data_IF_726343628225
#
_entry.id   IF_726343628225
#
_cell.length_a   1.000
_cell.length_b   1.000
_cell.length_c   1.000
_cell.angle_alpha   90.00
_cell.angle_beta   90.00
_cell.angle_gamma   90.00
#
_symmetry.space_group_name_H-M   'P 1'
#
loop_
_entity.id
_entity.type
_entity.pdbx_description
1 polymer ?
#
# COMPACT_ATOMS: atom_id res chain seq x y z
N UNK A 1 18.36 1.77 38.74
CA UNK A 1 19.47 2.39 38.44
C UNK A 1 20.29 2.92 39.38
N UNK A 2 21.28 3.07 39.80
CA UNK A 2 22.37 3.82 40.29
C UNK A 2 23.33 4.73 39.82
N UNK A 3 22.41 6.12 39.53
CA UNK A 3 23.40 7.02 38.98
C UNK A 3 23.92 7.96 39.69
N UNK A 4 24.37 7.92 40.97
CA UNK A 4 25.44 8.32 41.61
C UNK A 4 27.20 7.12 41.46
N UNK A 5 26.76 6.47 40.45
CA UNK A 5 28.04 5.65 40.47
C UNK A 5 28.67 6.12 38.99
N UNK A 6 27.87 6.66 38.91
CA UNK A 6 28.78 7.75 36.90
C UNK A 6 30.00 9.35 37.66
N UNK A 7 30.53 9.03 36.92
CA UNK A 7 31.21 10.19 37.25
C UNK A 7 31.14 10.96 35.96
N UNK A 8 31.50 12.36 35.65
CA UNK A 8 31.72 12.89 34.60
C UNK A 8 32.75 13.12 33.96
N UNK A 9 32.44 13.18 32.26
CA UNK A 9 33.41 13.20 31.43
C UNK A 9 34.56 12.37 31.33
N UNK A 10 34.01 10.61 32.48
CA UNK A 10 34.55 9.57 32.19
C UNK A 10 34.28 8.55 31.12
N UNK A 11 35.37 7.83 30.12
CA UNK A 11 34.93 6.90 29.36
C UNK A 11 34.69 5.96 30.22
N UNK A 12 33.19 5.34 29.46
CA UNK A 12 32.58 3.86 29.89
C UNK A 12 32.81 3.17 28.29
N UNK A 13 33.93 2.07 28.72
CA UNK A 13 34.37 1.41 27.36
C UNK A 13 32.79 0.70 26.37
N UNK A 14 31.85 0.45 26.73
CA UNK A 14 30.87 -0.29 26.50
C UNK A 14 29.85 -0.02 27.03
N UNK A 15 28.73 -0.26 26.43
CA UNK A 15 27.10 -0.28 27.37
C UNK A 15 27.08 -1.16 28.40
N UNK A 16 27.95 -2.54 28.31
CA UNK A 16 28.40 -2.98 29.09
C UNK A 16 28.37 -2.65 30.67
N UNK A 17 29.88 -2.10 29.84
CA UNK A 17 30.31 -1.54 31.16
C UNK A 17 29.61 -0.24 32.13
N UNK A 18 29.03 0.69 31.53
CA UNK A 18 28.25 1.84 32.16
C UNK A 18 26.74 0.81 32.54
N UNK A 19 26.23 -0.39 32.06
CA UNK A 19 25.34 -1.31 32.84
C UNK A 19 25.54 -1.33 34.07
N UNK A 20 26.70 -1.81 33.92
CA UNK A 20 27.35 -2.52 35.43
C UNK A 20 27.48 -1.54 36.27
N UNK A 21 27.93 -0.15 36.07
CA UNK A 21 28.43 0.32 36.82
C UNK A 21 27.11 1.41 37.31
N UNK A 22 25.90 1.32 36.27
CA UNK A 22 24.19 1.88 36.68
C UNK A 22 23.89 0.73 37.67
N UNK A 23 24.47 -0.25 38.22
CA UNK A 23 23.72 -1.87 38.05
C UNK A 23 22.46 -2.01 37.52
N UNK A 24 22.43 -1.60 36.03
CA UNK A 24 21.16 -2.35 35.01
C UNK A 24 21.57 -3.70 34.52
N UNK A 25 20.64 -4.34 34.18
CA UNK A 25 20.55 -5.11 33.57
C UNK A 25 20.85 -5.47 32.08
N UNK A 26 21.86 -5.81 31.62
CA UNK A 26 22.48 -6.23 30.39
C UNK A 26 21.26 -6.60 28.96
N UNK A 27 20.45 -5.51 28.38
CA UNK A 27 19.62 -5.90 27.27
C UNK A 27 19.97 -5.68 25.95
N UNK A 28 19.30 -6.35 24.91
CA UNK A 28 19.81 -6.83 23.64
C UNK A 28 18.57 -6.12 22.93
N UNK A 29 18.68 -6.01 21.45
CA UNK A 29 17.85 -5.64 20.48
C UNK A 29 17.22 -4.21 20.99
N UNK A 30 15.51 -4.14 20.85
CA UNK A 30 14.70 -2.96 21.24
C UNK A 30 14.92 -2.96 22.74
N UNK A 31 14.99 -3.84 23.66
CA UNK A 31 14.97 -3.52 25.18
C UNK A 31 16.50 -2.67 25.36
N UNK A 32 17.37 -3.03 24.79
CA UNK A 32 18.73 -1.99 24.73
C UNK A 32 18.44 -0.28 24.41
N UNK A 33 17.78 -0.58 23.32
CA UNK A 33 17.43 0.54 22.38
C UNK A 33 16.56 1.84 23.69
N UNK A 34 15.23 0.88 23.94
CA UNK A 34 14.65 1.48 25.04
C UNK A 34 15.18 1.94 26.58
N UNK A 35 16.26 1.14 26.85
CA UNK A 35 16.84 1.35 28.01
C UNK A 35 17.83 2.34 28.12
N UNK A 36 18.55 2.59 26.61
CA UNK A 36 19.80 3.92 26.61
C UNK A 36 18.74 5.40 26.02
N UNK A 37 17.27 5.03 25.74
CA UNK A 37 16.61 5.93 25.54
C UNK A 37 15.77 6.59 27.16
N UNK A 38 15.86 5.63 28.05
CA UNK A 38 15.29 6.00 29.57
C UNK A 38 16.29 6.31 30.09
N UNK A 39 17.94 6.30 29.92
CA UNK A 39 18.89 6.85 30.45
C UNK A 39 19.11 8.47 29.75
N UNK A 40 18.57 8.48 28.62
CA UNK A 40 18.74 10.17 28.12
C UNK A 40 17.76 10.77 29.16
N UNK A 41 16.91 10.64 30.06
CA UNK A 41 16.47 11.47 31.20
C UNK A 41 17.10 11.67 32.50
N UNK A 42 18.10 10.61 32.71
CA UNK A 42 18.97 11.16 33.95
C UNK A 42 20.34 11.73 33.47
N UNK A 43 20.83 11.53 32.44
CA UNK A 43 22.36 11.99 32.47
C UNK A 43 21.62 12.47 30.62
N UNK A 44 23.12 13.37 30.68
CA UNK A 44 23.51 13.59 28.61
C UNK A 44 24.76 12.91 28.84
N UNK A 45 24.59 11.71 27.43
CA UNK A 45 25.79 11.42 26.70
C UNK A 45 25.90 11.18 25.49
N UNK A 46 27.50 11.26 25.11
CA UNK A 46 28.04 11.20 23.56
C UNK A 46 28.79 9.97 23.16
N UNK A 47 28.48 9.71 22.41
CA UNK A 47 29.18 8.48 22.19
C UNK A 47 30.71 8.74 21.47
N UNK A 48 31.51 7.64 21.80
CA UNK A 48 33.00 7.60 21.38
C UNK A 48 33.33 6.16 20.99
N UNK A 49 33.01 6.00 19.98
CA UNK A 49 33.51 4.51 19.27
C UNK A 49 32.16 3.64 20.12
N UNK A 50 33.05 2.68 20.61
CA UNK A 50 31.96 2.12 21.00
C UNK A 50 31.26 1.94 22.67
N UNK A 51 32.27 3.30 23.32
CA UNK A 51 32.09 4.02 24.45
C UNK A 51 31.07 4.93 24.41
N UNK A 52 31.26 5.11 25.83
CA UNK A 52 30.19 6.23 25.87
C UNK A 52 30.96 7.38 27.19
N UNK A 53 30.76 8.18 26.75
CA UNK A 53 31.12 9.80 27.53
C UNK A 53 29.77 10.50 28.22
N UNK A 54 29.53 10.59 29.63
CA UNK A 54 28.28 11.08 30.19
C UNK A 54 29.53 12.81 30.64
N UNK A 55 28.14 13.55 30.07
CA UNK A 55 28.39 15.09 29.85
C UNK A 55 27.92 15.57 31.25
N UNK A 56 26.74 15.50 31.19
CA UNK A 56 26.14 15.71 32.60
C UNK A 56 25.00 15.28 33.11
N UNK A 57 24.76 15.04 34.57
CA UNK A 57 24.28 14.27 35.62
C UNK A 57 23.29 15.50 35.95
N UNK A 58 21.27 14.90 35.71
CA UNK A 58 20.50 15.49 35.49
C UNK A 58 20.49 15.36 38.02
N UNK A 59 20.46 16.46 38.31
CA UNK A 59 19.70 16.31 39.25
C UNK A 59 18.57 16.05 39.49
N UNK A 60 16.93 16.34 38.80
CA UNK A 60 15.97 15.93 38.55
C UNK A 60 16.13 15.08 37.11
N UNK A 61 15.11 13.79 37.07
CA UNK A 61 15.54 13.03 35.96
C UNK A 61 14.06 13.63 34.80
N UNK A 62 14.19 14.29 33.63
CA UNK A 62 13.19 14.36 32.63
C UNK A 62 12.34 13.40 32.51
N UNK A 63 11.06 13.92 32.55
CA UNK A 63 9.44 13.65 32.21
C UNK A 63 9.90 12.00 31.71
N UNK A 64 9.26 11.19 31.61
CA UNK A 64 9.27 10.09 30.84
C UNK A 64 7.81 10.49 29.97
N UNK A 65 8.50 10.50 28.61
CA UNK A 65 7.62 11.10 27.41
C UNK A 65 7.33 9.62 27.25
N UNK A 66 6.21 8.84 27.29
CA UNK A 66 5.50 7.64 27.33
C UNK A 66 4.13 7.88 25.89
N UNK A 67 5.35 7.90 24.90
CA UNK A 67 4.06 8.16 23.19
C UNK A 67 3.20 6.83 22.89
N UNK A 68 3.27 5.91 24.25
CA UNK A 68 2.41 4.61 24.22
C UNK A 68 1.03 5.37 24.38
N UNK A 69 0.39 5.78 24.09
CA UNK A 69 -1.41 6.00 24.20
C UNK A 69 -2.07 5.06 23.57
N UNK A 70 -2.80 4.55 24.89
CA UNK A 70 -4.07 3.16 25.01
C UNK A 70 -3.65 1.90 25.74
N UNK A 71 -4.29 1.12 26.48
CA UNK A 71 -4.27 -0.17 27.46
C UNK A 71 -3.95 -1.00 26.16
N UNK A 72 -3.62 -1.19 25.04
CA UNK A 72 -2.93 -2.34 24.45
C UNK A 72 -1.58 -1.95 24.42
N UNK A 73 -0.64 -1.31 24.86
CA UNK A 73 0.79 -1.23 24.65
C UNK A 73 0.97 -0.69 23.15
N UNK A 74 0.16 0.05 22.56
CA UNK A 74 0.49 -0.28 21.14
C UNK A 74 0.57 1.54 21.05
N UNK A 75 1.93 2.34 19.97
CA UNK A 75 1.87 3.41 19.99
C UNK A 75 0.38 4.35 18.73
N UNK A 76 0.60 5.33 19.30
CA UNK A 76 -0.23 5.93 18.27
C UNK A 76 0.19 5.99 16.54
N UNK A 77 -0.66 5.56 16.13
CA UNK A 77 0.32 5.06 14.77
C UNK A 77 0.68 3.54 14.45
N UNK A 78 0.58 3.14 15.22
CA UNK A 78 0.90 1.70 14.82
C UNK A 78 0.21 0.78 13.49
N UNK A 79 0.99 0.06 13.19
CA UNK A 79 0.08 -0.56 11.48
C UNK A 79 -1.11 -1.15 11.99
N UNK A 80 -1.16 -1.74 13.15
CA UNK A 80 -2.48 -2.21 13.59
C UNK A 80 -4.04 -1.49 14.40
N UNK A 81 -2.83 -0.40 14.49
CA UNK A 81 -5.12 0.67 14.69
C UNK A 81 -5.90 1.04 13.67
N UNK A 82 -5.28 0.73 12.27
CA UNK A 82 -6.50 0.90 11.40
C UNK A 82 -7.12 -0.14 11.31
N UNK A 83 -6.75 -1.52 11.59
CA UNK A 83 -7.22 -2.48 11.54
C UNK A 83 -8.51 -2.54 12.44
N UNK A 84 -8.98 -1.97 13.55
CA UNK A 84 -9.70 -1.70 14.40
C UNK A 84 -10.50 -0.48 14.57
N UNK A 85 -9.86 0.47 13.86
CA UNK A 85 -10.86 1.62 13.44
C UNK A 85 -11.71 1.59 12.82
N UNK A 86 -11.41 0.71 11.27
CA UNK A 86 -12.41 0.49 9.86
C UNK A 86 -12.53 -0.52 10.37
N UNK A 87 -13.16 -1.59 11.11
CA UNK A 87 -13.54 -3.03 11.23
C UNK A 87 -14.80 -2.93 11.01
N UNK A 88 -15.44 -1.85 12.35
CA UNK A 88 -16.72 -1.40 12.36
C UNK A 88 -17.47 -1.03 11.27
N UNK A 89 -16.82 -0.57 10.08
CA UNK A 89 -17.54 0.34 8.75
C UNK A 89 -16.98 -0.78 7.84
N UNK A 90 -15.80 -1.60 7.83
CA UNK A 90 -15.90 -2.34 6.70
C UNK A 90 -16.76 -3.59 6.97
N UNK A 91 -17.24 -4.44 7.61
CA UNK A 91 -17.46 -5.50 8.17
C UNK A 91 -19.00 -5.32 7.85
N UNK A 92 -20.08 -4.40 8.32
CA UNK A 92 -21.08 -3.83 7.48
C UNK A 92 -21.57 -3.15 6.35
N UNK A 93 -20.50 -2.64 5.73
CA UNK A 93 -20.56 -2.17 4.69
C UNK A 93 -19.90 -3.70 3.67
N UNK A 94 -18.86 -4.26 4.03
CA UNK A 94 -19.13 -5.94 2.80
C UNK A 94 -19.96 -6.82 3.21
N UNK A 95 -20.75 -7.07 4.40
CA UNK A 95 -21.86 -7.91 4.68
C UNK A 95 -22.97 -7.40 3.61
N UNK A 96 -23.54 -6.19 4.00
CA UNK A 96 -24.66 -5.70 2.96
C UNK A 96 -24.18 -5.50 1.59
N UNK A 97 -23.09 -5.68 0.87
CA UNK A 97 -23.02 -5.60 -0.30
C UNK A 97 -22.47 -7.06 -0.91
N UNK A 98 -22.37 -8.31 0.13
CA UNK A 98 -22.63 -9.58 -0.50
C UNK A 98 -23.96 -9.79 -0.23
N UNK A 99 -24.57 -9.41 0.50
CA UNK A 99 -26.10 -9.85 0.86
C UNK A 99 -26.74 -9.59 -0.08
N UNK A 100 -26.40 -8.19 -0.73
CA UNK A 100 -27.25 -7.34 -1.79
C UNK A 100 -26.81 -8.13 -3.55
N UNK A 101 -25.81 -8.40 -3.57
CA UNK A 101 -25.21 -9.08 -4.95
C UNK A 101 -26.04 -10.13 -5.13
N UNK A 102 -25.55 -11.24 -3.83
CA UNK A 102 -26.85 -12.34 -3.84
C UNK A 102 -28.37 -12.08 -4.34
N UNK A 103 -28.50 -11.60 -3.35
CA UNK A 103 -30.86 -10.87 -3.74
C UNK A 103 -30.67 -10.54 -5.22
N UNK A 104 -29.70 -9.99 -5.67
CA UNK A 104 -29.86 -9.60 -7.11
C UNK A 104 -29.86 -10.52 -8.38
N UNK A 105 -28.97 -11.84 -7.83
CA UNK A 105 -28.86 -12.60 -8.76
C UNK A 105 -30.19 -13.38 -8.68
N UNK A 106 -31.08 -13.85 -9.60
CA UNK A 106 -32.31 -14.96 -9.74
C UNK A 106 -32.03 -16.38 -10.11
N UNK A 107 -30.40 -16.48 -10.19
CA UNK A 107 -30.07 -17.98 -9.80
C UNK A 107 -29.73 -18.32 -8.88
N UNK A 108 -30.14 -18.87 -7.92
CA UNK A 108 -29.49 -19.75 -6.71
C UNK A 108 -28.29 -20.35 -6.60
N UNK A 109 -27.97 -20.59 -7.80
CA UNK A 109 -26.79 -21.76 -7.84
C UNK A 109 -25.51 -21.77 -7.43
N UNK A 110 -25.23 -20.77 -7.19
CA UNK A 110 -23.99 -20.32 -6.21
C UNK A 110 -23.96 -18.77 -5.55
N UNK A 111 -23.54 -19.33 -4.11
CA UNK A 111 -23.60 -17.87 -3.23
C UNK A 111 -22.09 -17.60 -3.33
N UNK A 112 -21.61 -17.85 -4.27
CA UNK A 112 -20.16 -17.13 -4.83
C UNK A 112 -19.77 -15.88 -5.24
N UNK A 113 -19.04 -15.74 -4.54
CA UNK A 113 -18.36 -14.21 -5.37
C UNK A 113 -16.81 -14.10 -5.39
N UNK A 114 -16.74 -14.40 -6.61
CA UNK A 114 -15.26 -14.02 -6.83
C UNK A 114 -14.93 -12.22 -7.03
N UNK A 115 -13.86 -11.89 -6.29
CA UNK A 115 -13.33 -10.50 -6.20
C UNK A 115 -12.37 -10.49 -5.94
N UNK A 116 -11.29 -9.26 -6.00
CA UNK A 116 -9.98 -8.47 -5.54
C UNK A 116 -10.16 -7.58 -4.79
N UNK A 117 -9.17 -7.75 -3.82
CA UNK A 117 -9.10 -6.56 -2.76
C UNK A 117 -9.28 -5.38 -3.18
N UNK A 118 -8.98 -4.62 -4.11
CA UNK A 118 -9.21 -3.54 -5.14
C UNK A 118 -10.57 -3.21 -4.92
N UNK A 119 -11.20 -4.50 -6.03
CA UNK A 119 -13.22 -4.31 -5.97
C UNK A 119 -13.92 -4.35 -4.86
N UNK A 120 -13.14 -5.20 -3.53
CA UNK A 120 -13.53 -5.17 -2.16
C UNK A 120 -13.91 -3.71 -1.96
N UNK A 121 -12.31 -2.94 -1.94
CA UNK A 121 -11.81 -1.48 -1.67
C UNK A 121 -13.11 -0.77 -2.13
N UNK A 122 -13.47 -0.36 -2.95
CA UNK A 122 -14.38 0.17 -4.35
C UNK A 122 -16.12 0.03 -3.39
N UNK A 123 -16.13 -1.14 -3.04
CA UNK A 123 -17.59 -2.01 -2.69
C UNK A 123 -17.93 -1.05 -1.33
N UNK A 124 -16.75 -1.48 -0.79
CA UNK A 124 -17.21 -0.42 0.75
C UNK A 124 -16.32 0.95 1.09
N UNK A 125 -16.26 1.62 -0.35
CA UNK A 125 -15.76 2.86 -0.53
C UNK A 125 -14.75 3.56 0.25
N UNK A 126 -13.68 3.02 0.33
CA UNK A 126 -12.16 3.11 1.03
C UNK A 126 -12.13 3.80 -0.46
N UNK A 127 -12.17 3.31 -1.60
CA UNK A 127 -11.79 4.25 -2.39
C UNK A 127 -12.57 4.36 -3.60
N UNK A 128 -12.88 5.40 -4.66
CA UNK A 128 -14.12 5.66 -6.01
C UNK A 128 -13.82 5.02 -6.77
N UNK A 129 -14.60 4.90 -8.05
CA UNK A 129 -14.74 4.68 -8.94
C UNK A 129 -13.12 4.80 -9.78
N UNK A 130 -13.45 5.93 -9.97
CA UNK A 130 -11.55 6.57 -10.75
C UNK A 130 -10.38 5.31 -10.11
N UNK A 131 -10.65 5.11 -8.64
CA UNK A 131 -9.08 4.40 -8.57
C UNK A 131 -8.85 3.27 -9.25
N UNK A 132 -9.88 2.32 -9.52
CA UNK A 132 -9.09 1.21 -10.50
C UNK A 132 -8.85 1.28 -11.99
N UNK A 133 -9.39 2.31 -12.53
CA UNK A 133 -8.71 2.57 -13.29
C UNK A 133 -7.52 3.52 -14.05
N UNK A 134 -7.43 4.32 -13.08
CA UNK A 134 -6.40 5.22 -12.49
C UNK A 134 -5.18 4.31 -12.38
N UNK A 135 -5.36 2.98 -11.63
CA UNK A 135 -4.03 1.98 -11.20
C UNK A 135 -3.80 1.33 -12.14
N UNK A 136 -5.02 1.13 -13.14
CA UNK A 136 -4.33 0.08 -14.29
C UNK A 136 -3.52 0.56 -15.09
N UNK A 137 -3.99 2.52 -15.83
CA UNK A 137 -3.34 2.42 -16.58
C UNK A 137 -2.66 4.30 -16.15
N UNK A 138 -1.56 3.82 -15.12
CA UNK A 138 -0.95 5.05 -14.44
C UNK A 138 -0.27 5.78 -15.56
N UNK A 139 0.16 5.39 -16.52
CA UNK A 139 0.77 6.50 -17.40
C UNK A 139 -0.50 7.56 -17.99
N UNK A 140 -1.19 6.36 -18.50
CA UNK A 140 -1.92 7.63 -19.22
C UNK A 140 -3.34 8.64 -18.30
N UNK A 141 -3.06 7.97 -16.84
CA UNK A 141 -3.28 8.84 -15.58
C UNK A 141 -2.39 10.07 -15.27
N UNK A 142 -0.86 9.97 -15.14
CA UNK A 142 0.13 10.58 -14.91
C UNK A 142 -0.25 11.68 -16.49
N UNK A 143 -0.27 11.58 -17.60
CA UNK A 143 -0.64 12.34 -18.52
C UNK A 143 -1.97 13.57 -18.84
N UNK A 144 -2.97 12.74 -18.13
CA UNK A 144 -3.72 13.68 -17.46
C UNK A 144 -3.29 14.49 -16.42
N UNK A 145 -2.92 14.05 -15.61
CA UNK A 145 -2.53 15.07 -14.37
C UNK A 145 -1.70 16.07 -14.98
N UNK A 146 -1.03 15.91 -15.66
CA UNK A 146 0.35 17.03 -15.76
C UNK A 146 0.04 17.76 -17.08
N UNK A 147 -1.25 17.59 -17.54
CA UNK A 147 -1.65 18.58 -18.74
C UNK A 147 -2.16 19.35 -18.08
N UNK A 148 -2.87 18.85 -16.91
CA UNK A 148 -4.27 19.60 -16.20
C UNK A 148 -2.59 20.43 -14.91
N UNK A 149 -1.59 20.34 -14.59
CA UNK A 149 -0.99 20.48 -13.70
C UNK A 149 -1.95 20.21 -12.32
N UNK A 150 -2.41 19.23 -12.01
CA UNK A 150 -2.68 18.68 -10.73
C UNK A 150 -1.52 18.32 -9.89
N UNK A 151 -0.65 17.24 -10.38
CA UNK A 151 -0.17 16.75 -9.80
C UNK A 151 1.68 16.14 -10.05
N UNK A 152 2.44 15.67 -9.52
CA UNK A 152 3.77 15.76 -10.16
C UNK A 152 3.82 13.28 -10.11
N UNK A 153 4.78 13.01 -10.63
CA UNK A 153 4.50 11.38 -10.65
C UNK A 153 4.97 11.30 -9.45
N UNK A 154 5.96 11.59 -8.42
CA UNK A 154 6.28 11.58 -7.08
C UNK A 154 4.92 11.34 -5.89
N UNK A 155 3.86 12.07 -6.17
CA UNK A 155 2.96 12.40 -5.85
C UNK A 155 1.87 11.35 -5.75
N UNK A 156 1.92 10.84 -7.19
CA UNK A 156 1.27 9.69 -7.63
C UNK A 156 1.66 8.52 -7.18
N UNK A 157 2.83 8.24 -7.05
CA UNK A 157 3.93 7.22 -6.86
C UNK A 157 3.41 6.89 -5.24
N UNK A 158 3.56 7.61 -4.49
CA UNK A 158 3.12 7.86 -2.79
C UNK A 158 1.69 7.61 -2.37
N UNK A 159 0.56 8.68 -2.86
CA UNK A 159 -0.47 8.11 -3.06
C UNK A 159 -1.07 6.50 -2.91
N UNK A 160 -0.57 6.27 -4.34
CA UNK A 160 -1.25 5.06 -4.49
C UNK A 160 -0.59 4.07 -4.05
N UNK A 161 1.02 3.66 -3.53
CA UNK A 161 1.31 2.78 -2.43
C UNK A 161 0.70 3.25 -1.17
N UNK A 162 0.35 4.42 -0.88
CA UNK A 162 -0.09 4.98 1.06
C UNK A 162 -1.35 3.93 0.71
N UNK A 163 -2.21 4.50 -0.31
CA UNK A 163 -3.56 3.87 -0.06
C UNK A 163 -3.95 2.08 -0.35
N UNK A 164 -2.90 1.20 -0.99
CA UNK A 164 -2.52 -0.10 -1.15
C UNK A 164 -2.25 -0.49 0.40
N UNK A 165 -1.41 -0.13 1.04
CA UNK A 165 -0.85 -0.13 2.06
C UNK A 165 -1.78 -0.04 3.19
N UNK A 166 -2.78 0.79 3.00
CA UNK A 166 -3.91 1.10 4.02
C UNK A 166 -5.29 -0.20 4.07
N UNK A 167 -5.48 -0.53 2.44
CA UNK A 167 -6.40 -0.81 1.76
C UNK A 167 -6.76 -2.73 2.27
N UNK A 168 -5.26 -3.39 1.58
CA UNK A 168 -5.24 -4.44 2.25
C UNK A 168 -5.05 -5.40 3.71
N UNK A 169 -4.43 -4.93 4.06
CA UNK A 169 -4.51 -5.20 5.99
C UNK A 169 -6.04 -4.99 6.39
N UNK A 170 -6.56 -3.97 6.32
CA UNK A 170 -8.00 -3.85 6.56
C UNK A 170 -8.88 -4.64 6.08
N UNK A 171 -9.25 -4.94 4.55
CA UNK A 171 -9.96 -5.99 4.06
C UNK A 171 -9.61 -7.45 4.81
N UNK A 172 -8.46 -7.98 4.72
CA UNK A 172 -7.96 -9.10 5.24
C UNK A 172 -8.60 -9.12 6.65
N UNK A 173 -8.33 -8.15 7.44
CA UNK A 173 -9.08 -8.38 8.90
C UNK A 173 -10.51 -8.65 8.96
N UNK A 174 -11.22 -7.61 7.81
CA UNK A 174 -12.41 -7.51 7.92
C UNK A 174 -13.18 -9.14 7.44
N UNK A 175 -12.11 -9.55 6.12
CA UNK A 175 -12.83 -11.20 5.75
C UNK A 175 -12.23 -12.32 6.80
N UNK A 176 -11.35 -11.91 7.28
CA UNK A 176 -11.22 -13.29 8.38
C UNK A 176 -12.33 -12.67 10.23
N UNK A 177 -12.92 -10.92 10.27
CA UNK A 177 -13.79 -11.76 11.19
C UNK A 177 -14.95 -11.90 11.18
N UNK A 178 -15.69 -11.69 9.45
CA UNK A 178 -16.57 -12.14 8.76
C UNK A 178 -17.01 -13.66 9.28
N UNK A 179 -15.47 -14.43 8.12
CA UNK A 179 -15.25 -15.41 8.27
C UNK A 179 -15.63 -16.47 9.81
N UNK A 180 -14.79 -15.46 10.64
CA UNK A 180 -15.11 -16.16 12.21
C UNK A 180 -16.50 -16.21 12.94
N UNK A 181 -17.23 -15.18 12.44
CA UNK A 181 -18.84 -14.93 12.71
C UNK A 181 -19.34 -15.77 12.06
N UNK A 182 -19.53 -16.60 10.77
CA UNK A 182 -19.80 -17.66 9.76
C UNK A 182 -20.96 -16.99 8.94
N UNK A 183 -20.19 -15.97 8.13
CA UNK A 183 -21.36 -14.33 7.86
C UNK A 183 -20.61 -15.74 6.43
N UNK A 184 -19.32 -15.84 5.98
CA UNK A 184 -18.88 -16.18 4.70
C UNK A 184 -17.67 -17.12 4.81
N UNK A 185 -17.26 -17.60 4.22
CA UNK A 185 -16.40 -19.24 3.70
C UNK A 185 -15.26 -18.33 2.55
N UNK A 186 -13.76 -17.83 3.00
CA UNK A 186 -12.91 -16.92 2.13
C UNK A 186 -11.97 -17.60 1.57
N UNK A 187 -11.84 -18.33 0.21
CA UNK A 187 -10.58 -19.01 -0.18
C UNK A 187 -9.56 -17.70 -0.84
N UNK A 188 -8.28 -17.78 -0.73
CA UNK A 188 -8.01 -16.92 -1.06
C UNK A 188 -6.99 -17.94 -2.03
N UNK A 189 -7.07 -17.57 -3.99
CA UNK A 189 -6.51 -18.19 -4.52
C UNK A 189 -6.45 -17.05 -6.14
N UNK A 190 -5.74 -18.12 -7.07
CA UNK A 190 -5.61 -17.90 -8.33
C UNK A 190 -6.98 -17.79 -8.93
N UNK A 191 -7.65 -16.96 -9.34
CA UNK A 191 -9.07 -17.16 -9.79
C UNK A 191 -9.18 -16.94 -11.47
N UNK A 192 -9.20 -17.99 -12.33
CA UNK A 192 -9.56 -17.99 -14.10
C UNK A 192 -10.69 -17.36 -14.29
N UNK A 193 -10.80 -16.40 -14.83
CA UNK A 193 -12.18 -15.89 -15.51
C UNK A 193 -11.90 -17.21 -17.81
N UNK A 194 -13.48 -17.37 -17.69
CA UNK A 194 -13.36 -18.44 -18.67
C UNK A 194 -14.58 -17.87 -19.84
N UNK A 195 -14.59 -18.39 -20.89
CA UNK A 195 -15.70 -17.91 -21.50
C UNK A 195 -16.82 -17.56 -20.78
N UNK A 196 -18.00 -16.86 -21.62
CA UNK A 196 -19.46 -16.80 -20.82
C UNK A 196 -19.35 -16.03 -19.68
N UNK A 197 -18.18 -15.03 -19.23
CA UNK A 197 -17.90 -14.68 -17.97
C UNK A 197 -18.05 -15.30 -16.60
N UNK A 198 -17.77 -16.74 -17.05
CA UNK A 198 -17.79 -17.47 -16.00
C UNK A 198 -16.43 -17.82 -15.39
N UNK A 199 -16.15 -18.11 -14.04
CA UNK A 199 -14.82 -17.91 -13.07
C UNK A 199 -15.17 -19.07 -11.91
N UNK A 200 -14.03 -19.57 -11.62
CA UNK A 200 -13.51 -20.17 -10.76
C UNK A 200 -12.42 -20.25 -9.97
N UNK A 201 -11.66 -21.27 -9.22
CA UNK A 201 -10.46 -21.11 -8.69
C UNK A 201 -9.52 -21.80 -9.70
N UNK A 202 -8.54 -21.61 -8.86
CA UNK A 202 -7.38 -22.76 -10.14
C UNK A 202 -7.11 -23.64 -8.46
N UNK A 203 -6.75 -25.22 -9.46
CA UNK A 203 -6.68 -25.76 -8.78
C UNK A 203 -5.36 -26.01 -7.72
N UNK A 204 -5.21 -26.81 -7.23
CA UNK A 204 -3.78 -27.10 -6.68
C UNK A 204 -2.38 -27.17 -8.12
N UNK A 205 -2.36 -28.03 -8.80
CA UNK A 205 -1.85 -28.35 -9.82
C UNK A 205 -1.49 -27.24 -10.47
N UNK A 206 -2.72 -26.20 -11.11
CA UNK A 206 -2.81 -25.22 -11.62
C UNK A 206 -1.79 -23.90 -11.18
N UNK A 207 -2.36 -24.05 -9.36
CA UNK A 207 -1.48 -22.91 -8.73
C UNK A 207 -0.07 -23.23 -8.59
N UNK A 208 0.12 -24.52 -8.75
CA UNK A 208 1.54 -24.67 -8.44
C UNK A 208 2.52 -24.44 -9.96
N UNK A 209 1.83 -24.87 -10.90
CA UNK A 209 2.26 -24.18 -12.49
C UNK A 209 2.56 -22.99 -12.13
N UNK A 210 1.65 -21.98 -12.14
CA UNK A 210 1.51 -20.98 -12.05
C UNK A 210 2.76 -19.85 -11.06
N UNK A 211 3.20 -20.25 -10.18
CA UNK A 211 3.90 -20.15 -8.68
C UNK A 211 5.79 -20.65 -9.92
N UNK A 212 5.65 -21.84 -10.18
CA UNK A 212 6.54 -22.39 -10.86
C UNK A 212 7.41 -21.18 -11.92
N UNK A 213 6.20 -21.24 -12.69
CA UNK A 213 6.49 -20.01 -14.01
C UNK A 213 7.17 -18.65 -13.54
N UNK A 214 6.11 -18.32 -12.40
CA UNK A 214 6.22 -16.97 -11.79
C UNK A 214 8.42 -17.55 -11.20
N UNK A 215 8.39 -18.49 -10.37
CA UNK A 215 10.13 -18.38 -10.09
C UNK A 215 10.92 -18.39 -11.19
N UNK A 216 10.81 -18.99 -12.30
CA UNK A 216 11.50 -19.04 -13.50
C UNK A 216 11.82 -17.57 -14.09
N UNK A 217 10.66 -17.02 -14.28
CA UNK A 217 10.40 -15.61 -14.99
C UNK A 217 11.10 -14.61 -14.34
N UNK A 218 11.11 -14.55 -12.68
CA UNK A 218 12.42 -14.13 -11.72
C UNK A 218 13.83 -14.38 -12.13
N UNK A 219 14.17 -15.91 -12.58
CA UNK A 219 15.51 -15.83 -12.73
C UNK A 219 15.50 -15.42 -14.35
N UNK A 220 14.65 -15.51 -15.10
CA UNK A 220 15.41 -15.79 -16.54
C UNK A 220 15.69 -13.80 -16.83
N UNK A 221 14.27 -13.26 -15.99
CA UNK A 221 14.41 -11.22 -16.20
C UNK A 221 15.60 -10.88 -15.63
N UNK A 222 16.22 -12.03 -14.34
CA UNK A 222 17.52 -11.68 -13.32
C UNK A 222 16.88 -10.40 -12.57
N UNK A 223 15.77 -10.80 -11.82
CA UNK A 223 14.98 -9.35 -10.60
C UNK A 223 14.89 -10.43 -9.59
N UNK A 224 14.94 -9.47 -8.45
CA UNK A 224 14.62 -9.35 -7.14
C UNK A 224 12.88 -9.33 -6.79
N UNK A 225 12.44 -9.85 -6.30
CA UNK A 225 11.33 -9.78 -5.62
C UNK A 225 11.17 -8.27 -5.01
N UNK A 226 12.07 -7.20 -4.71
CA UNK A 226 12.11 -6.14 -3.93
C UNK A 226 12.21 -5.17 -5.20
N UNK A 227 13.03 -5.47 -6.53
CA UNK A 227 12.95 -4.74 -7.85
C UNK A 227 11.34 -5.14 -8.37
N UNK A 228 11.24 -5.74 -8.12
CA UNK A 228 9.47 -6.33 -8.80
C UNK A 228 8.59 -5.68 -8.47
N UNK A 229 8.69 -5.25 -7.12
CA UNK A 229 7.94 -4.79 -6.16
C UNK A 229 8.04 -2.91 -6.35
N UNK A 230 9.05 -2.64 -6.19
CA UNK A 230 9.05 -1.64 -5.94
C UNK A 230 9.05 -0.74 -7.52
N UNK A 231 9.53 -1.05 -8.72
CA UNK A 231 9.37 -0.77 -10.14
C UNK A 231 8.30 -1.39 -10.94
N UNK A 232 7.29 -0.37 -11.07
CA UNK A 232 5.75 -0.26 -11.99
C UNK A 232 6.00 -1.12 -13.15
N UNK A 233 7.16 -0.62 -13.85
CA UNK A 233 7.28 -1.35 -15.19
C UNK A 233 7.74 -2.31 -15.13
N UNK A 234 8.66 -2.95 -14.70
CA UNK A 234 9.64 -4.23 -14.33
C UNK A 234 8.57 -5.09 -14.00
N UNK A 235 7.49 -4.71 -13.23
CA UNK A 235 6.69 -5.49 -12.63
C UNK A 235 5.60 -5.97 -13.52
N UNK A 236 5.16 -4.71 -14.51
CA UNK A 236 4.13 -4.95 -15.75
C UNK A 236 4.84 -5.63 -16.56
N UNK A 237 5.82 -5.79 -17.10
CA UNK A 237 6.58 -6.61 -18.02
C UNK A 237 6.82 -8.07 -17.38
N UNK A 238 6.94 -8.57 -16.29
CA UNK A 238 7.27 -9.64 -15.49
C UNK A 238 5.61 -10.30 -15.65
N UNK A 239 4.48 -9.72 -15.15
CA UNK A 239 3.12 -10.40 -15.35
C UNK A 239 3.03 -10.53 -16.71
N UNK A 240 3.03 -9.40 -17.66
CA UNK A 240 2.52 -10.06 -18.59
C UNK A 240 3.87 -11.05 -19.76
N UNK A 241 4.74 -11.56 -19.14
CA UNK A 241 5.62 -12.79 -19.49
C UNK A 241 5.12 -14.08 -19.09
N UNK A 242 4.63 -13.96 -17.77
CA UNK A 242 4.08 -15.24 -16.95
C UNK A 242 2.81 -15.39 -17.35
N UNK A 243 1.83 -14.25 -17.43
CA UNK A 243 0.54 -14.01 -17.73
C UNK A 243 0.43 -15.03 -19.34
N UNK A 244 1.02 -14.78 -20.32
CA UNK A 244 1.41 -15.14 -21.42
C UNK A 244 1.94 -16.78 -21.56
N UNK A 245 2.80 -17.12 -20.83
CA UNK A 245 3.50 -18.53 -20.66
C UNK A 245 2.41 -19.86 -19.91
N UNK A 246 1.13 -18.70 -19.10
CA UNK A 246 0.11 -19.86 -18.14
C UNK A 246 -0.76 -19.83 -19.15
N UNK A 247 -0.89 -18.75 -20.16
CA UNK A 247 -2.13 -19.14 -20.80
C UNK A 247 -1.74 -19.68 -22.23
N UNK A 248 -0.77 -19.88 -22.63
CA UNK A 248 -0.36 -20.65 -23.60
C UNK A 248 -0.46 -22.31 -23.08
N UNK A 249 0.20 -22.72 -22.21
CA UNK A 249 0.12 -23.58 -21.38
C UNK A 249 -1.60 -24.32 -20.98
N UNK A 250 -2.15 -23.53 -21.14
CA UNK A 250 -3.42 -23.80 -20.53
C UNK A 250 -4.28 -23.85 -21.73
N UNK A 251 -4.10 -23.31 -22.88
CA UNK A 251 -4.74 -22.82 -23.65
C UNK A 251 -5.01 -24.41 -24.34
N UNK A 252 -4.43 -24.98 -24.79
CA UNK A 252 -4.02 -26.28 -24.87
C UNK A 252 -4.81 -27.42 -23.99
N UNK A 253 -5.02 -27.70 -23.10
CA UNK A 253 -5.82 -28.28 -21.96
C UNK A 253 -6.82 -27.95 -21.72
N UNK A 254 -7.16 -26.44 -21.51
CA UNK A 254 -8.80 -26.01 -21.53
C UNK A 254 -8.81 -24.56 -22.22
N UNK A 255 -9.47 -24.75 -23.37
CA UNK A 255 -9.47 -23.86 -24.38
C UNK A 255 -10.16 -22.67 -23.95
N UNK A 256 -11.13 -22.73 -22.80
CA UNK A 256 -12.03 -21.97 -22.34
C UNK A 256 -11.61 -20.44 -21.04
N UNK A 257 -10.36 -21.47 -21.01
CA UNK A 257 -9.52 -20.02 -19.74
C UNK A 257 -9.09 -18.63 -20.85
N UNK A 258 -9.60 -17.21 -20.56
CA UNK A 258 -9.40 -16.59 -21.14
C UNK A 258 -8.60 -15.54 -20.70
N UNK A 259 -8.25 -15.84 -19.38
CA UNK A 259 -7.12 -15.21 -18.13
C UNK A 259 -7.51 -16.03 -17.16
N UNK A 260 -6.26 -14.89 -15.92
CA UNK A 260 -6.63 -15.48 -14.34
C UNK A 260 -5.90 -13.94 -13.86
N UNK A 261 -6.34 -14.06 -12.05
CA UNK A 261 -6.01 -12.74 -11.23
C UNK A 261 -5.91 -13.57 -9.94
N UNK A 262 -5.08 -12.74 -9.37
CA UNK A 262 -5.20 -13.51 -7.89
C UNK A 262 -6.34 -12.62 -7.14
N UNK A 263 -7.41 -13.38 -6.17
CA UNK A 263 -8.16 -12.88 -5.69
C UNK A 263 -8.64 -13.56 -4.43
N UNK A 264 -10.37 -13.44 -4.33
CA UNK A 264 -10.92 -14.18 -2.81
C UNK A 264 -12.28 -14.96 -3.90
N UNK A 265 -12.71 -16.40 -3.51
CA UNK A 265 -13.15 -16.66 -3.87
C UNK A 265 -14.53 -16.49 -2.65
N UNK A 266 -15.64 -15.85 -2.57
CA UNK A 266 -15.98 -15.55 -1.41
C UNK A 266 -17.12 -16.34 -1.44
N UNK A 267 -17.51 -17.93 -0.70
CA UNK A 267 -19.00 -17.98 -0.42
C UNK A 267 -19.77 -17.23 0.65
N UNK A 268 -20.86 -16.95 0.49
CA UNK A 268 -22.04 -16.23 1.46
C UNK A 268 -22.63 -17.36 2.20
N UNK A 269 -22.98 -17.07 3.18
CA UNK A 269 -23.48 -17.71 4.21
C UNK A 269 -24.70 -17.28 5.10
N UNK A 270 -24.15 -16.55 5.66
CA UNK A 270 -25.23 -15.78 7.15
C UNK A 270 -25.20 -14.07 7.05
N UNK A 271 -25.17 -13.68 5.49
CA UNK A 271 -25.08 -12.09 5.44
C UNK A 271 -26.71 -11.67 5.65
N UNK A 272 -26.54 -9.97 5.85
CA UNK A 272 -27.70 -9.99 6.35
C UNK A 272 -27.82 -8.36 5.75
N UNK A 273 -28.98 -7.96 4.74
CA UNK A 273 -29.21 -6.62 5.05
C UNK A 273 -29.14 -5.72 6.07
N UNK A 274 -28.14 -4.58 6.11
CA UNK A 274 -27.41 -3.60 6.69
C UNK A 274 -28.07 -2.10 6.99
N UNK A 275 -28.54 -1.67 7.90
CA UNK A 275 -29.31 0.13 8.05
C UNK A 275 -28.02 1.19 7.82
N UNK A 276 -28.86 2.12 7.21
CA UNK A 276 -27.82 3.63 7.49
C UNK A 276 -26.41 3.43 6.57
N UNK A 277 -26.63 2.73 5.42
CA UNK A 277 -25.45 2.66 4.72
C UNK A 277 -25.18 3.44 4.14
N UNK A 278 -25.60 4.42 3.35
CA UNK A 278 -25.31 5.80 2.77
C UNK A 278 -24.45 6.59 3.87
N UNK A 279 -24.94 6.81 4.83
CA UNK A 279 -24.63 7.75 5.63
C UNK A 279 -23.02 6.78 6.42
N UNK A 280 -23.03 5.18 6.71
CA UNK A 280 -21.56 4.75 7.09
C UNK A 280 -20.80 5.03 5.97
N UNK A 281 -21.25 4.77 4.65
CA UNK A 281 -20.57 4.33 3.63
C UNK A 281 -19.38 6.25 3.68
N UNK A 282 -20.30 7.46 3.81
CA UNK A 282 -20.08 8.94 3.76
C UNK A 282 -18.60 9.03 4.79
N UNK A 283 -19.29 8.40 5.83
CA UNK A 283 -18.32 8.87 7.20
C UNK A 283 -17.35 7.93 6.93
N UNK A 284 -16.78 6.76 6.59
CA UNK A 284 -16.08 5.86 6.35
C UNK A 284 -15.19 6.91 5.39
N UNK A 285 -15.62 6.81 3.89
CA UNK A 285 -14.84 7.76 3.45
C UNK A 285 -14.02 8.56 4.02
N UNK A 286 -14.38 9.70 4.39
CA UNK A 286 -14.25 10.72 5.05
C UNK A 286 -12.96 10.18 6.10
N UNK A 287 -13.07 9.50 7.14
CA UNK A 287 -12.34 8.76 7.95
C UNK A 287 -10.63 8.09 7.00
N UNK A 288 -11.49 7.33 5.88
CA UNK A 288 -10.17 6.70 5.16
C UNK A 288 -9.50 8.16 4.45
N UNK A 289 -10.19 8.76 3.86
CA UNK A 289 -9.62 10.03 3.01
C UNK A 289 -8.80 10.78 4.26
N UNK A 290 -9.05 10.84 5.33
CA UNK A 290 -7.86 11.61 6.44
C UNK A 290 -7.04 11.28 6.83
N UNK A 291 -6.89 9.62 6.85
CA UNK A 291 -5.97 9.00 7.65
C UNK A 291 -4.72 8.20 6.27
N UNK A 292 -5.53 8.64 5.07
CA UNK A 292 -4.13 8.29 4.31
C UNK A 292 -3.18 9.47 4.13
N UNK A 293 -4.12 10.77 4.10
CA UNK A 293 -3.40 11.93 4.36
C UNK A 293 -2.14 12.16 5.48
N UNK A 294 -3.00 11.64 6.71
CA UNK A 294 -2.69 11.71 7.57
C UNK A 294 -0.96 11.23 7.75
N UNK A 295 -1.03 9.80 7.31
CA UNK A 295 0.01 8.93 6.96
C UNK A 295 1.32 9.02 6.22
N UNK A 296 0.68 10.40 5.12
CA UNK A 296 1.44 10.52 4.44
C UNK A 296 2.19 12.28 5.16
N UNK A 297 1.44 12.87 5.81
CA UNK A 297 1.93 13.90 6.30
C UNK A 297 2.99 13.35 7.39
N UNK A 298 2.88 12.61 8.15
CA UNK A 298 3.87 11.89 9.45
C UNK A 298 5.06 11.69 8.35
N UNK A 299 5.00 11.23 7.59
CA UNK A 299 6.64 11.01 6.98
C UNK A 299 7.34 11.97 6.54
N UNK A 300 5.98 12.89 5.65
CA UNK A 300 6.63 14.18 5.48
C UNK A 300 7.48 15.09 6.64
N UNK A 301 6.46 14.94 7.99
CA UNK A 301 6.89 15.60 9.09
C UNK A 301 8.43 14.96 9.74
N UNK A 302 8.04 13.33 9.84
CA UNK A 302 9.37 12.89 9.99
C UNK A 302 10.38 13.28 9.18
N UNK A 303 10.66 13.33 8.02
CA UNK A 303 11.60 13.80 6.94
C UNK A 303 12.20 14.89 7.46
N UNK A 304 11.51 15.95 7.70
CA UNK A 304 11.59 17.33 8.35
C UNK A 304 12.81 17.21 9.82
N UNK A 305 12.14 16.38 10.72
CA UNK A 305 12.63 15.99 11.90
C UNK A 305 14.21 15.64 11.92
N UNK A 306 14.53 14.27 10.86
CA UNK A 306 15.55 13.53 10.53
C UNK A 306 16.50 14.55 9.88
N UNK A 307 16.04 15.94 9.50
CA UNK A 307 17.03 16.42 8.92
C UNK A 307 17.61 17.99 9.73
N UNK A 308 16.79 18.24 11.11
CA UNK A 308 17.30 19.07 11.94
C UNK A 308 17.23 20.63 11.51
N UNK A 309 16.67 21.04 10.65
CA UNK A 309 16.32 22.68 9.57
C UNK A 309 17.22 22.71 8.83
N UNK A 310 18.37 22.44 8.89
CA UNK A 310 19.81 22.62 7.98
C UNK A 310 19.81 21.73 6.64
N UNK A 311 19.12 22.27 5.57
CA UNK A 311 18.54 20.69 4.27
C UNK A 311 19.48 20.46 3.64
N UNK A 312 20.39 19.38 3.91
CA UNK A 312 21.30 18.98 3.22
C UNK A 312 20.93 17.24 2.92
N UNK A 313 19.56 17.92 1.86
CA UNK A 313 18.73 16.33 1.78
C UNK A 313 19.69 14.95 1.26
N UNK A 314 19.55 13.42 1.69
CA UNK A 314 20.63 12.53 0.91
C UNK A 314 19.73 12.66 -0.50
N UNK A 315 18.84 13.09 -0.74
CA UNK A 315 18.29 12.65 -2.22
C UNK A 315 17.55 13.82 -2.63
N UNK A 316 16.98 14.12 -3.90
CA UNK A 316 16.25 14.93 -4.83
C UNK A 316 14.87 14.59 -4.40
N UNK A 317 14.14 13.65 -4.61
CA UNK A 317 12.94 12.91 -4.06
C UNK A 317 12.43 13.20 -2.29
N UNK A 318 12.93 13.59 -1.58
CA UNK A 318 13.31 14.10 -0.33
C UNK A 318 12.37 15.42 -0.18
N UNK A 319 14.17 16.27 -0.87
CA UNK A 319 13.33 17.39 -1.11
C UNK A 319 12.23 18.02 -1.78
N UNK A 320 11.64 17.08 -2.96
CA UNK A 320 10.25 17.42 -3.22
C UNK A 320 9.32 17.05 -2.63
N UNK A 321 9.56 16.16 -1.65
CA UNK A 321 8.70 16.05 -0.40
C UNK A 321 8.00 17.12 0.33
N UNK A 322 9.23 17.70 0.58
CA UNK A 322 8.72 18.67 1.38
C UNK A 322 8.13 19.89 0.88
N UNK A 323 8.56 20.11 -0.02
CA UNK A 323 7.80 21.61 -0.89
C UNK A 323 6.18 21.25 -1.07
N UNK A 324 5.42 22.87 -1.10
CA UNK A 324 4.32 23.27 -0.86
C UNK A 324 3.67 22.57 -2.00
N UNK A 325 4.08 22.19 -3.24
CA UNK A 325 3.23 21.41 -4.36
C UNK A 325 2.99 20.55 -4.29
N UNK A 326 3.89 19.35 -3.10
CA UNK A 326 3.72 18.15 -3.75
C UNK A 326 2.66 17.72 -2.72
N UNK A 327 2.28 18.69 -0.91
CA UNK A 327 0.93 18.49 -0.10
C UNK A 327 -0.27 18.87 -1.19
N UNK A 328 -0.35 19.47 -2.10
CA UNK A 328 -1.36 20.21 -2.36
C UNK A 328 -1.56 18.89 -3.89
N UNK A 329 -0.38 18.30 -4.22
CA UNK A 329 -0.67 17.14 -5.44
C UNK A 329 -1.49 16.01 -4.75
N UNK A 330 -1.13 15.91 -3.08
CA UNK A 330 -1.51 14.47 -2.33
C UNK A 330 -3.33 15.19 -2.42
N UNK A 331 -3.48 16.54 -1.66
CA UNK A 331 -4.88 16.59 -1.37
C UNK A 331 -6.08 16.45 -2.89
N UNK A 332 -5.48 17.17 -4.03
CA UNK A 332 -5.82 16.92 -5.14
C UNK A 332 -6.32 15.33 -5.41
N UNK A 333 -5.25 14.49 -5.20
CA UNK A 333 -5.65 13.03 -5.46
C UNK A 333 -6.35 12.09 -4.85
N UNK A 334 -6.26 12.84 -3.25
CA UNK A 334 -7.27 12.34 -2.72
C UNK A 334 -8.68 12.59 -3.12
N UNK A 335 -9.30 13.65 -3.48
CA UNK A 335 -10.33 13.92 -4.21
C UNK A 335 -10.43 13.54 -5.18
N UNK A 336 -9.56 13.11 -6.45
CA UNK A 336 -10.03 12.29 -7.41
C UNK A 336 -10.50 10.63 -7.05
N UNK A 337 -9.16 10.09 -6.54
CA UNK A 337 -9.05 8.45 -6.28
C UNK A 337 -10.09 8.53 -4.49
N UNK A 338 -10.28 8.83 -3.65
CA UNK A 338 -11.04 8.84 -2.48
C UNK A 338 -12.17 9.28 -2.12
N UNK A 339 -12.65 10.74 -2.37
CA UNK A 339 -13.59 11.22 -2.11
C UNK A 339 -14.67 10.71 -2.26
N UNK A 340 -16.08 10.53 -1.84
CA UNK A 340 -17.16 9.85 -1.68
C UNK A 340 -18.10 10.79 -3.05
N UNK A 341 -17.68 12.11 -3.14
CA UNK A 341 -18.40 12.89 -4.34
C UNK A 341 -17.36 13.20 -5.13
N UNK A 342 -16.81 12.42 -6.37
CA UNK A 342 -16.07 12.81 -7.38
C UNK A 342 -16.38 12.74 -9.00
N UNK A 343 -15.55 13.75 -9.81
CA UNK A 343 -16.20 13.76 -11.04
C UNK A 343 -15.71 12.28 -11.57
N UNK A 344 -16.27 11.69 -12.46
CA UNK A 344 -15.87 10.53 -13.37
C UNK A 344 -14.89 10.76 -14.48
N UNK A 345 -13.69 10.26 -14.63
CA UNK A 345 -12.97 10.13 -15.35
C UNK A 345 -12.41 9.01 -15.89
N UNK A 346 -13.29 8.35 -15.70
CA UNK A 346 -12.41 6.76 -16.46
C UNK A 346 -12.65 6.89 -17.98
N UNK A 347 -13.40 7.12 -18.81
CA UNK A 347 -13.63 7.56 -19.90
C UNK A 347 -12.51 8.64 -20.97
N UNK A 348 -11.90 9.62 -20.07
CA UNK A 348 -11.26 10.26 -19.76
C UNK A 348 -9.73 9.78 -20.11
N UNK A 349 -9.41 8.86 -19.08
CA UNK A 349 -7.99 7.72 -18.96
C UNK A 349 -8.09 6.96 -19.89
N UNK A 350 -9.51 6.15 -20.21
CA UNK A 350 -9.13 5.46 -20.75
C UNK A 350 -8.86 5.61 -22.83
N UNK A 351 -9.35 7.04 -23.27
CA UNK A 351 -9.03 7.49 -24.33
C UNK A 351 -7.66 8.17 -24.26
N UNK A 352 -6.98 8.98 -23.17
CA UNK A 352 -5.54 8.83 -23.43
C UNK A 352 -4.76 8.01 -24.11
N UNK A 353 -3.92 8.84 -25.23
CA UNK A 353 -2.66 7.76 -25.90
C UNK A 353 -1.51 7.34 -24.73
N UNK A 354 -1.11 6.54 -25.27
CA UNK A 354 0.48 6.18 -24.48
C UNK A 354 1.59 6.56 -25.62
N UNK A 355 2.51 6.90 -24.55
CA UNK A 355 4.04 7.17 -25.35
C UNK A 355 4.05 6.16 -26.66
N UNK A 356 3.91 4.83 -26.16
CA UNK A 356 4.45 3.80 -27.07
C UNK A 356 3.28 4.09 -28.52
N UNK A 357 2.11 4.37 -28.22
CA UNK A 357 1.03 4.62 -29.26
C UNK A 357 1.15 6.18 -29.94
N UNK A 358 1.81 7.07 -29.37
CA UNK A 358 2.31 8.51 -29.64
C UNK A 358 3.64 8.19 -30.90
N UNK A 359 4.27 7.23 -30.32
CA UNK A 359 5.91 7.06 -30.93
C UNK A 359 5.44 5.93 -31.94
N UNK A 360 4.32 5.37 -32.15
CA UNK A 360 3.83 4.68 -33.62
C UNK A 360 3.29 5.13 -34.53
N UNK A 361 2.47 5.84 -34.11
CA UNK A 361 1.76 7.16 -35.02
C UNK A 361 2.84 8.21 -35.48
N UNK A 362 3.66 8.58 -34.95
CA UNK A 362 4.87 9.27 -35.39
C UNK A 362 5.47 8.56 -36.76
N UNK A 363 5.73 7.33 -36.24
CA UNK A 363 6.92 6.80 -37.21
C UNK A 363 5.73 6.08 -37.97
N UNK A 364 4.31 6.09 -38.27
CA UNK A 364 3.63 5.86 -39.48
C UNK A 364 3.26 7.63 -40.09
N UNK A 365 3.39 8.75 -39.72
CA UNK A 365 3.46 9.62 -40.31
C UNK A 365 4.69 9.68 -41.46
N UNK A 366 5.84 9.24 -40.55
CA UNK A 366 7.11 9.86 -40.82
C UNK A 366 7.35 9.15 -41.88
N UNK A 367 6.57 7.65 -42.32
CA UNK A 367 6.73 6.90 -43.73
C UNK A 367 5.82 7.71 -44.23
N UNK A 368 4.13 7.86 -44.23
CA UNK A 368 3.72 8.55 -45.13
C UNK A 368 4.61 9.99 -45.82
N UNK A 369 4.73 10.52 -44.64
CA UNK A 369 5.63 11.86 -45.67
C UNK A 369 7.37 11.30 -46.73
N UNK A 370 7.85 10.67 -46.12
CA UNK A 370 9.03 9.83 -46.89
C UNK A 370 7.90 9.22 -48.00
N UNK A 371 6.76 8.72 -47.80
CA UNK A 371 6.57 8.37 -49.44
C UNK A 371 5.97 9.40 -50.49
N UNK A 372 5.01 10.73 -49.79
CA UNK A 372 5.04 11.74 -50.55
C UNK A 372 6.12 12.63 -50.95
N UNK A 373 7.67 12.21 -50.59
CA UNK A 373 8.78 12.99 -51.24
C UNK A 373 9.09 12.31 -52.60
N UNK A 374 8.94 10.94 -52.38
CA UNK A 374 9.40 9.86 -53.95
C UNK A 374 8.48 9.95 -54.53
N UNK A 375 7.18 10.40 -54.77
CA UNK A 375 6.79 10.67 -55.53
C UNK A 375 6.60 11.84 -56.23
N UNK A 376 7.28 12.77 -55.80
CA UNK A 376 7.86 14.12 -56.47
C UNK A 376 9.29 14.44 -57.13
N UNK A 377 9.98 13.38 -57.08
CA UNK A 377 11.16 13.16 -58.17
C UNK A 377 10.71 12.49 -59.38
#
# INVERSE_FOLDING_TARGET
>A
MKIQNLELNIKYKSYRAICTTLEEEIKTGNAKIAQLKDWSRYFRYHKEGNGFIVDEIYGIPKEKVDNRKGHSGKSEGSRNNYIGIYGKYIDILLENKLYNIIQKRQIKEDNIVYITNVCIAELVKMVNFNYRTCNANREKFHRYLYKKNLSSSLAEQDIFTCIYAHIRPAIISSLTRLEKSNKIVVQASYIFYLNDYKQRCATDKETKYIKEVEKEQMQVMEITNAQKMWNINIRKKFYEKVQKIVLDHFAEVDSEINGYYQGYKITVENCNAQENIKALEKEFNTLFAANVMDSISKKIEKLKDDWGGIVLFKNEWDRKRIGLKYGKSIERLIKILISYNTLNITDIISNIKTQKQIDQENIELAKDFDFLFKEVE
#
